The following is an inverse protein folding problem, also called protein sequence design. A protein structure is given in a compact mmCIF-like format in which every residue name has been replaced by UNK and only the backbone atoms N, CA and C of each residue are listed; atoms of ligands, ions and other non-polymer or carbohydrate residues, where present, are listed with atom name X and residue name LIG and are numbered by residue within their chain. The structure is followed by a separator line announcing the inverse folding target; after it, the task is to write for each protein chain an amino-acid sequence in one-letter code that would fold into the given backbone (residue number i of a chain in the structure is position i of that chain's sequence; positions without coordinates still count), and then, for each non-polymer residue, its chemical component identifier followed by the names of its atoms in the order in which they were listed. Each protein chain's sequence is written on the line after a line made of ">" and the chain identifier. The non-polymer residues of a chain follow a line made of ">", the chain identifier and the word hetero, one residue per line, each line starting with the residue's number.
data_IF_513563272472
#
_entry.id   IF_513563272472
#
_cell.length_a   1.000
_cell.length_b   1.000
_cell.length_c   1.000
_cell.angle_alpha   90.00
_cell.angle_beta   90.00
_cell.angle_gamma   90.00
#
_symmetry.space_group_name_H-M   'P 1'
#
loop_
_entity.id
_entity.type
_entity.pdbx_description
1 polymer ?
#
# COMPACT_ATOMS: atom_id res chain seq x y z
N UNK A 1 -9.62 49.22 4.95
CA UNK A 1 -8.59 48.14 4.93
C UNK A 1 -8.65 47.13 5.93
N UNK A 2 -9.50 46.05 4.91
CA UNK A 2 -10.10 45.19 5.41
C UNK A 2 -9.29 43.78 5.95
N UNK A 3 -8.93 43.82 6.79
CA UNK A 3 -7.78 42.51 7.13
C UNK A 3 -8.81 41.22 7.70
N UNK A 4 -10.08 41.53 8.05
CA UNK A 4 -11.36 40.85 8.55
C UNK A 4 -11.48 39.54 7.15
N UNK A 5 -11.72 39.56 5.67
CA UNK A 5 -11.99 39.43 4.88
C UNK A 5 -10.65 38.23 4.49
N UNK A 6 -9.13 38.65 4.69
CA UNK A 6 -8.40 37.51 3.93
C UNK A 6 -7.37 36.86 4.67
N UNK A 7 -7.54 37.13 5.88
CA UNK A 7 -7.35 36.21 7.26
C UNK A 7 -7.70 34.45 6.79
N UNK A 8 -9.73 34.19 6.50
CA UNK A 8 -9.84 33.20 6.46
C UNK A 8 -9.33 32.50 4.97
N UNK A 9 -8.94 33.45 3.46
CA UNK A 9 -8.58 32.50 3.02
C UNK A 9 -7.17 32.54 2.36
N UNK A 10 -6.64 32.89 3.39
CA UNK A 10 -4.79 32.57 3.27
C UNK A 10 -4.66 31.54 4.48
N UNK A 11 -5.45 31.28 5.34
CA UNK A 11 -5.82 29.71 5.92
C UNK A 11 -5.93 28.76 5.25
N UNK A 12 -7.30 28.94 4.89
CA UNK A 12 -7.00 28.11 3.38
C UNK A 12 -6.47 27.43 2.42
N UNK A 13 -6.03 28.77 1.73
CA UNK A 13 -5.23 28.46 0.70
C UNK A 13 -3.28 27.33 1.20
N UNK A 14 -2.99 28.10 2.82
CA UNK A 14 -2.14 27.15 3.09
C UNK A 14 -2.83 25.81 3.89
N UNK A 15 -3.43 25.13 4.23
CA UNK A 15 -3.92 24.24 4.76
C UNK A 15 -3.91 23.26 3.70
N UNK A 16 -4.68 24.12 2.24
CA UNK A 16 -4.37 22.83 1.26
C UNK A 16 -3.27 22.68 0.85
N UNK A 17 -2.42 23.61 0.39
CA UNK A 17 -0.85 23.79 0.35
C UNK A 17 -0.10 22.25 1.01
N UNK A 18 -0.54 21.90 2.65
CA UNK A 18 0.23 21.94 3.27
C UNK A 18 -0.56 20.17 3.23
N UNK A 19 -1.84 20.18 2.85
CA UNK A 19 -2.52 18.88 2.62
C UNK A 19 -1.74 18.12 1.38
N UNK A 20 -1.46 18.98 0.44
CA UNK A 20 -1.28 18.52 -1.05
C UNK A 20 0.63 18.38 -0.93
N UNK A 21 1.15 18.92 -0.30
CA UNK A 21 2.74 18.48 0.23
C UNK A 21 3.10 16.96 0.94
N UNK A 22 2.13 16.68 2.03
CA UNK A 22 2.11 15.59 2.62
C UNK A 22 1.29 14.66 2.23
N UNK A 23 0.15 15.10 1.56
CA UNK A 23 -0.11 13.43 0.73
C UNK A 23 0.77 13.32 -0.13
N UNK A 24 1.81 14.45 -1.02
CA UNK A 24 2.89 13.41 -1.66
C UNK A 24 3.65 12.65 -1.43
N UNK A 25 4.31 13.61 -0.14
CA UNK A 25 5.69 13.04 0.55
C UNK A 25 5.22 11.35 1.22
N UNK A 26 3.85 11.16 1.67
CA UNK A 26 3.55 9.75 2.27
C UNK A 26 3.47 9.14 0.67
N UNK A 27 3.09 9.46 0.06
CA UNK A 27 2.58 8.72 -0.88
C UNK A 27 4.42 8.14 -1.85
N UNK A 28 5.25 9.18 -1.85
CA UNK A 28 6.29 9.02 -2.21
C UNK A 28 7.48 8.28 -1.55
N UNK A 29 7.11 8.17 -0.14
CA UNK A 29 7.20 7.15 0.86
C UNK A 29 7.03 5.67 0.65
N UNK A 30 5.69 5.59 0.61
CA UNK A 30 4.75 4.36 0.26
C UNK A 30 5.43 3.43 -1.28
N UNK A 31 5.16 4.36 -1.95
CA UNK A 31 6.23 3.69 -3.09
C UNK A 31 7.19 3.35 -2.91
N UNK A 32 8.80 3.95 -2.64
CA UNK A 32 9.53 3.80 -1.99
C UNK A 32 9.70 2.43 -1.30
N UNK A 33 8.79 2.23 -0.35
CA UNK A 33 9.10 1.05 0.69
C UNK A 33 8.54 0.16 -0.28
N UNK A 34 7.41 0.33 -0.52
CA UNK A 34 7.15 -1.08 -1.92
C UNK A 34 8.04 -1.48 -2.73
N UNK A 35 8.56 -0.59 -3.23
CA UNK A 35 9.16 -0.83 -4.16
C UNK A 35 10.90 -1.72 -3.93
N UNK A 36 11.32 -1.19 -2.55
CA UNK A 36 12.56 -1.33 -2.22
C UNK A 36 12.15 -3.02 -1.51
N UNK A 37 11.12 -3.61 -0.99
CA UNK A 37 10.54 -4.57 -0.37
C UNK A 37 10.56 -5.42 -1.74
N UNK A 38 10.13 -4.89 -2.71
CA UNK A 38 9.26 -5.91 -3.86
C UNK A 38 10.91 -5.92 -4.61
N UNK A 39 11.76 -5.32 -4.51
CA UNK A 39 13.57 -5.78 -5.10
C UNK A 39 14.06 -6.50 -4.20
N UNK A 40 13.81 -6.55 -3.09
CA UNK A 40 14.69 -7.25 -2.17
C UNK A 40 14.01 -9.33 -1.96
N UNK A 41 12.69 -8.73 -2.26
CA UNK A 41 11.88 -10.18 -2.62
C UNK A 41 11.98 -10.76 -3.80
N UNK A 42 12.78 -9.85 -5.21
CA UNK A 42 12.50 -10.46 -5.99
C UNK A 42 14.32 -10.73 -5.98
N UNK A 43 14.98 -10.51 -5.39
CA UNK A 43 16.50 -10.98 -5.26
C UNK A 43 16.66 -12.63 -4.46
N UNK A 44 15.69 -12.25 -3.31
CA UNK A 44 15.61 -13.52 -2.72
C UNK A 44 14.85 -14.54 -3.40
N UNK A 45 14.42 -14.35 -4.20
CA UNK A 45 13.90 -15.42 -4.88
C UNK A 45 14.70 -15.96 -6.62
N UNK A 46 15.65 -15.84 -6.09
CA UNK A 46 16.95 -15.89 -7.09
C UNK A 46 17.66 -18.00 -6.55
N UNK A 47 17.28 -17.49 -5.55
CA UNK A 47 18.00 -18.91 -5.09
C UNK A 47 16.88 -20.47 -5.23
N UNK A 48 17.74 -21.34 -5.49
CA UNK A 48 17.20 -22.94 -5.64
C UNK A 48 16.98 -23.70 -4.88
N UNK A 49 15.78 -23.97 -4.77
CA UNK A 49 15.47 -25.01 -3.50
C UNK A 49 14.08 -25.50 -4.00
N UNK A 50 13.40 -26.73 -2.81
CA UNK A 50 12.32 -27.33 -3.01
C UNK A 50 11.22 -27.29 -2.27
N UNK A 51 11.17 -26.08 -1.73
CA UNK A 51 10.20 -25.70 -1.07
C UNK A 51 9.42 -23.97 -1.95
N UNK A 52 8.93 -24.00 -2.89
CA UNK A 52 8.41 -23.13 -3.64
C UNK A 52 7.19 -22.62 -2.64
N UNK A 53 5.83 -23.19 -2.65
CA UNK A 53 5.00 -23.16 -2.07
C UNK A 53 5.65 -22.14 -0.47
N UNK A 54 6.13 -22.47 0.13
CA UNK A 54 6.48 -21.59 1.66
C UNK A 54 7.13 -20.58 1.22
N UNK A 55 8.12 -20.40 -0.18
CA UNK A 55 8.29 -18.87 -0.53
C UNK A 55 7.55 -18.11 -1.52
N UNK A 56 6.55 -18.89 -1.43
CA UNK A 56 5.35 -17.73 -2.48
C UNK A 56 4.21 -17.38 -1.28
N UNK A 57 4.64 -18.12 0.02
CA UNK A 57 3.89 -17.78 1.08
C UNK A 57 4.44 -16.96 2.19
N UNK A 58 5.87 -16.67 1.87
CA UNK A 58 6.59 -15.79 2.66
C UNK A 58 6.81 -14.22 1.57
N UNK A 59 6.59 -14.28 0.52
CA UNK A 59 6.31 -13.35 -0.28
C UNK A 59 5.35 -12.86 -0.29
N UNK A 60 3.94 -13.56 -0.35
CA UNK A 60 2.68 -12.74 -0.21
C UNK A 60 2.62 -12.16 1.28
N UNK A 61 3.04 -12.90 2.78
CA UNK A 61 3.22 -12.48 3.81
C UNK A 61 3.81 -11.19 4.03
N UNK A 62 4.70 -10.90 3.16
CA UNK A 62 5.61 -9.76 3.37
C UNK A 62 5.23 -8.56 2.88
N UNK A 63 4.48 -8.73 1.74
CA UNK A 63 3.70 -7.85 0.68
C UNK A 63 2.69 -7.36 1.92
N UNK A 64 1.71 -8.26 1.90
CA UNK A 64 0.43 -7.77 3.49
C UNK A 64 0.99 -7.44 4.54
N UNK A 65 2.45 -7.58 5.15
CA UNK A 65 2.66 -6.77 6.23
C UNK A 65 3.49 -5.27 5.48
N UNK A 66 3.73 -5.16 4.12
CA UNK A 66 4.38 -3.82 3.94
C UNK A 66 2.97 -2.91 3.67
N UNK A 67 1.78 -3.43 3.31
CA UNK A 67 0.80 -3.03 3.18
C UNK A 67 0.18 -2.39 4.47
N UNK A 68 0.37 -2.99 5.06
CA UNK A 68 0.03 -2.80 6.75
C UNK A 68 0.58 -1.91 7.14
N UNK A 69 1.68 -1.63 7.15
CA UNK A 69 2.42 -0.63 7.24
C UNK A 69 2.20 0.72 6.33
N UNK A 70 2.13 0.67 5.25
CA UNK A 70 1.36 1.53 4.30
C UNK A 70 0.40 2.47 5.12
N UNK A 71 -0.77 1.32 5.67
CA UNK A 71 -2.03 2.43 5.98
C UNK A 71 -1.59 2.75 7.10
N UNK A 72 -0.82 2.44 7.75
CA UNK A 72 -0.35 2.83 9.18
C UNK A 72 0.51 4.40 9.09
N UNK A 73 1.16 4.49 7.99
CA UNK A 73 1.60 5.62 7.74
C UNK A 73 0.37 6.63 7.60
N UNK A 74 -0.35 6.24 6.51
CA UNK A 74 -1.62 7.05 6.09
C UNK A 74 -2.40 7.25 7.42
N UNK A 75 -2.61 6.36 8.54
CA UNK A 75 -3.70 6.72 9.68
C UNK A 75 -2.69 7.52 10.80
N UNK A 76 -1.45 7.42 10.39
CA UNK A 76 -0.47 8.72 11.49
C UNK A 76 -0.59 9.66 11.18
N UNK A 77 -0.70 9.78 9.51
CA UNK A 77 -0.95 11.44 8.86
C UNK A 77 -1.88 11.72 9.54
N UNK A 78 -3.30 11.28 9.05
CA UNK A 78 -4.67 11.86 9.69
C UNK A 78 -4.60 11.92 10.91
N UNK A 79 -4.44 11.29 11.79
CA UNK A 79 -3.92 12.04 13.52
C UNK A 79 -3.63 12.68 13.54
N UNK A 80 -2.61 13.36 12.99
CA UNK A 80 -1.63 14.75 12.74
C UNK A 80 -2.45 15.77 12.19
N UNK A 81 -3.44 15.32 11.16
CA UNK A 81 -3.91 16.40 10.73
C UNK A 81 -5.53 16.97 10.49
N UNK A 82 -5.52 16.10 11.66
CA UNK A 82 -7.24 16.28 12.34
C UNK A 82 -6.56 17.30 13.27
N UNK A 83 -7.83 18.64 13.04
CA UNK A 83 -7.58 19.81 13.64
C UNK A 83 -9.01 19.58 14.19
N UNK A 84 -9.32 20.22 15.38
CA UNK A 84 -10.44 19.94 16.28
C UNK A 84 -11.98 20.50 15.78
N UNK A 85 -12.05 21.48 14.93
CA UNK A 85 -12.75 21.83 13.95
C UNK A 85 -13.62 21.53 12.71
N UNK A 86 -11.78 20.75 11.92
CA UNK A 86 -12.23 20.28 10.49
C UNK A 86 -11.56 19.18 10.30
N UNK A 87 -11.56 17.68 10.31
CA UNK A 87 -11.00 16.39 9.93
C UNK A 87 -11.98 15.52 9.50
N UNK A 88 -11.65 14.33 10.34
CA UNK A 88 -12.67 13.29 10.26
C UNK A 88 -13.98 13.70 11.32
N UNK A 89 -15.31 13.21 10.53
CA UNK A 89 -16.66 12.87 11.18
C UNK A 89 -16.93 11.45 11.01
N UNK A 90 -18.22 11.17 12.11
CA UNK A 90 -18.73 10.15 12.31
C UNK A 90 -18.47 9.35 13.42
N UNK A 91 -18.41 8.00 13.32
CA UNK A 91 -17.97 7.36 14.93
C UNK A 91 -16.55 7.09 14.44
N UNK A 92 -15.79 8.39 14.98
CA UNK A 92 -14.42 9.13 15.28
C UNK A 92 -14.17 9.64 16.34
N UNK A 93 -13.65 8.83 17.36
CA UNK A 93 -13.26 9.72 19.19
C UNK A 93 -11.89 10.09 18.91
N UNK A 94 -11.71 10.47 18.05
CA UNK A 94 -10.14 11.06 17.61
C UNK A 94 -8.55 10.12 18.39
N UNK A 95 -9.12 8.73 18.42
CA UNK A 95 -7.85 7.86 18.33
C UNK A 95 -6.98 7.28 17.24
N UNK A 96 -5.61 7.43 17.47
CA UNK A 96 -5.10 6.53 16.35
C UNK A 96 -5.56 5.51 15.92
N UNK A 97 -6.47 4.23 16.85
CA UNK A 97 -6.39 3.56 16.40
C UNK A 97 -7.94 3.98 14.85
N UNK A 98 -8.94 5.21 15.69
CA UNK A 98 -9.75 4.94 14.44
C UNK A 98 -9.12 5.94 13.46
N UNK A 99 -8.39 5.87 13.25
CA UNK A 99 -6.90 7.04 12.01
C UNK A 99 -6.95 5.65 10.88
N UNK A 100 -6.43 4.90 11.79
CA UNK A 100 -5.88 3.71 11.14
C UNK A 100 -7.22 2.69 10.49
N UNK A 101 -8.22 2.14 10.89
CA UNK A 101 -9.01 2.07 10.65
C UNK A 101 -9.74 2.64 9.18
N UNK A 102 -9.76 4.35 9.75
CA UNK A 102 -10.28 4.83 8.22
C UNK A 102 -9.36 4.64 7.28
N UNK A 103 -8.05 5.14 7.49
CA UNK A 103 -6.72 4.64 6.30
C UNK A 103 -7.06 3.41 5.64
N UNK A 104 -7.34 2.16 6.42
CA UNK A 104 -7.28 0.96 6.12
C UNK A 104 -8.45 0.82 5.13
N UNK A 105 -10.06 1.36 5.17
CA UNK A 105 -10.93 1.65 4.61
C UNK A 105 -10.68 2.20 3.57
N UNK A 106 -10.07 3.19 3.13
CA UNK A 106 -9.51 3.93 1.73
C UNK A 106 -9.01 3.26 0.98
N UNK A 107 -7.73 3.11 1.84
CA UNK A 107 -6.22 2.88 1.00
C UNK A 107 -6.66 1.11 0.61
N UNK A 108 -7.91 0.67 0.98
CA UNK A 108 -8.49 -0.63 0.14
C UNK A 108 -9.60 -0.80 -0.22
N UNK A 109 -10.15 0.48 -0.51
CA UNK A 109 -11.23 0.94 -1.20
C UNK A 109 -12.53 0.85 -0.37
N UNK A 110 -12.45 -0.13 0.59
CA UNK A 110 -13.62 -0.99 1.14
C UNK A 110 -15.14 0.27 1.52
N UNK A 111 -14.36 1.40 2.52
CA UNK A 111 -15.14 2.40 2.11
C UNK A 111 -16.33 2.24 3.54
N UNK A 112 -16.57 1.63 4.56
CA UNK A 112 -17.66 1.21 5.32
C UNK A 112 -18.43 2.96 5.45
N UNK A 113 -18.11 4.38 5.74
CA UNK A 113 -19.05 5.24 5.34
C UNK A 113 -19.65 5.76 6.99
N UNK A 114 -18.70 5.29 7.81
CA UNK A 114 -19.14 5.13 9.16
C UNK A 114 -18.16 6.16 9.62
N UNK A 115 -17.00 6.68 9.04
CA UNK A 115 -16.28 7.64 9.54
C UNK A 115 -15.53 8.25 8.21
N UNK A 116 -16.12 9.72 7.84
CA UNK A 116 -16.26 10.24 6.86
C UNK A 116 -15.11 11.63 6.65
N UNK A 117 -14.30 12.32 5.79
CA UNK A 117 -13.72 13.22 5.82
C UNK A 117 -14.46 14.45 5.38
N UNK A 118 -13.78 15.86 6.19
CA UNK A 118 -14.26 16.76 5.94
C UNK A 118 -13.18 17.96 5.56
N UNK A 119 -13.61 19.44 4.84
CA UNK A 119 -12.54 20.20 4.71
C UNK A 119 -11.69 19.31 3.55
N UNK A 120 -10.37 20.15 4.14
CA UNK A 120 -9.18 19.53 2.59
C UNK A 120 -8.70 18.37 3.21
N UNK A 121 -8.96 17.41 4.26
CA UNK A 121 -8.59 16.04 3.58
C UNK A 121 -9.45 15.09 2.91
N UNK A 122 -10.36 15.63 2.34
CA UNK A 122 -11.01 14.77 1.00
C UNK A 122 -10.20 14.16 -0.36
N UNK A 123 -9.38 15.73 -0.49
CA UNK A 123 -8.30 15.30 -1.04
C UNK A 123 -7.56 14.12 -1.15
N UNK A 124 -6.93 14.30 -0.11
CA UNK A 124 -6.03 13.17 0.51
C UNK A 124 -6.51 12.01 0.39
N UNK A 125 -7.72 11.80 0.93
CA UNK A 125 -8.51 10.34 1.13
C UNK A 125 -8.78 10.25 -0.72
N UNK A 126 -9.06 10.78 -1.28
CA UNK A 126 -8.84 10.62 -2.89
C UNK A 126 -7.43 9.75 -3.44
N UNK A 127 -6.55 10.82 -3.27
CA UNK A 127 -5.31 10.31 -3.36
C UNK A 127 -4.55 9.11 -2.33
N UNK A 128 -4.71 8.93 -1.26
CA UNK A 128 -4.61 7.78 -0.55
C UNK A 128 -5.47 6.21 -1.59
N UNK A 129 -6.86 6.53 -2.20
CA UNK A 129 -7.25 5.60 -2.35
C UNK A 129 -7.03 5.07 -3.57
N UNK A 130 -6.66 6.13 -4.77
CA UNK A 130 -5.72 6.01 -5.80
C UNK A 130 -4.77 5.13 -5.82
N UNK A 131 -3.45 5.55 -5.03
CA UNK A 131 -2.23 5.21 -4.61
C UNK A 131 -2.49 3.70 -3.71
N UNK A 132 -3.53 3.59 -2.98
CA UNK A 132 -3.80 2.36 -2.05
C UNK A 132 -3.64 1.02 -3.40
N UNK A 133 -5.22 1.17 -4.35
CA UNK A 133 -5.32 0.66 -5.88
C UNK A 133 -4.14 0.13 -6.51
N UNK A 134 -3.03 0.99 -6.41
CA UNK A 134 -1.92 0.82 -7.46
C UNK A 134 -1.27 -0.14 -6.47
N UNK A 135 -0.80 0.14 -5.35
CA UNK A 135 0.29 -0.53 -5.10
C UNK A 135 -0.18 -1.69 -4.50
N UNK A 136 -1.59 -2.21 -4.58
CA UNK A 136 -2.69 -3.46 -4.43
C UNK A 136 -2.24 -4.18 -5.71
N UNK A 137 -2.64 -3.48 -7.10
CA UNK A 137 -2.47 -4.06 -7.81
C UNK A 137 -1.04 -4.06 -8.79
N UNK A 138 0.05 -3.72 -8.19
CA UNK A 138 1.29 -3.95 -8.26
C UNK A 138 1.72 -4.94 -7.47
N UNK A 139 1.41 -5.50 -6.52
CA UNK A 139 1.60 -6.81 -5.57
C UNK A 139 0.97 -7.90 -6.24
N UNK A 140 -0.22 -7.90 -6.83
CA UNK A 140 -0.98 -8.72 -7.39
C UNK A 140 0.08 -9.38 -8.96
N UNK A 141 0.27 -8.19 -9.49
CA UNK A 141 1.44 -8.76 -10.52
C UNK A 141 2.59 -8.84 -10.42
N UNK A 142 3.24 -8.73 -9.26
CA UNK A 142 4.23 -9.53 -9.08
C UNK A 142 4.34 -10.35 -8.46
N UNK A 143 3.11 -10.86 -7.56
CA UNK A 143 3.28 -12.04 -7.20
C UNK A 143 2.91 -13.25 -8.34
N UNK A 144 1.89 -12.69 -9.43
CA UNK A 144 1.98 -13.68 -10.81
C UNK A 144 3.41 -13.67 -11.50
N UNK A 145 4.09 -12.91 -11.16
CA UNK A 145 5.38 -13.15 -12.04
C UNK A 145 6.28 -14.00 -10.82
N UNK A 146 6.44 -13.90 -9.50
CA UNK A 146 6.77 -14.68 -8.99
C UNK A 146 6.25 -15.99 -8.85
N UNK A 147 4.95 -16.53 -8.93
CA UNK A 147 4.47 -17.63 -9.32
C UNK A 147 5.08 -18.68 -10.53
N UNK A 148 4.74 -18.06 -11.40
CA UNK A 148 5.56 -18.03 -13.19
C UNK A 148 7.12 -18.21 -13.39
N UNK A 149 7.35 -17.74 -12.29
CA UNK A 149 9.52 -17.88 -12.43
C UNK A 149 9.70 -19.10 -11.55
N UNK A 150 8.99 -19.71 -10.66
CA UNK A 150 8.89 -20.70 -9.37
C UNK A 150 8.35 -22.01 -10.11
N UNK A 151 7.19 -21.60 -11.18
CA UNK A 151 7.13 -23.19 -11.76
C UNK A 151 7.53 -23.51 -12.97
N UNK A 152 8.18 -22.45 -13.84
CA UNK A 152 9.28 -23.26 -14.71
C UNK A 152 10.46 -24.08 -14.12
N UNK A 153 11.18 -24.60 -13.50
CA UNK A 153 11.78 -25.06 -12.86
C UNK A 153 11.65 -27.22 -12.94
N UNK A 154 10.20 -26.84 -12.47
CA UNK A 154 9.61 -28.08 -11.89
C UNK A 154 9.40 -29.25 -13.77
N UNK A 155 9.10 -27.77 -14.74
CA UNK A 155 8.97 -28.91 -16.05
C UNK A 155 9.97 -29.89 -16.70
N UNK A 156 11.24 -28.41 -16.53
CA UNK A 156 12.55 -29.26 -17.25
C UNK A 156 12.98 -30.06 -16.52
N UNK A 157 13.07 -30.39 -15.21
CA UNK A 157 13.80 -31.55 -14.85
C UNK A 157 12.43 -32.86 -14.90
N UNK A 158 11.14 -32.88 -15.71
CA UNK A 158 10.56 -33.80 -15.58
C UNK A 158 10.97 -34.15 -17.14
N UNK A 159 11.11 -33.49 -18.14
CA UNK A 159 11.71 -33.60 -19.25
C UNK A 159 12.83 -34.70 -19.41
N UNK A 160 13.99 -34.42 -19.01
CA UNK A 160 15.09 -34.68 -18.50
C UNK A 160 14.93 -36.27 -17.98
N UNK A 161 13.96 -36.46 -17.53
CA UNK A 161 13.83 -38.03 -17.20
C UNK A 161 13.59 -38.84 -18.11
N UNK A 162 12.86 -38.50 -18.92
CA UNK A 162 12.09 -39.47 -20.65
C UNK A 162 13.11 -39.68 -21.23
N UNK A 163 14.18 -39.22 -21.69
CA UNK A 163 15.41 -39.02 -22.37
C UNK A 163 16.31 -40.56 -22.08
N UNK A 164 16.15 -39.90 -21.05
CA UNK A 164 17.61 -41.47 -20.97
C UNK A 164 16.63 -42.83 -21.24
N UNK A 165 17.38 -43.40 -22.08
CA UNK A 165 17.42 -44.92 -22.79
C UNK A 165 17.55 -45.84 -21.98
N UNK A 166 16.43 -46.39 -21.91
CA UNK A 166 16.04 -47.58 -21.03
C UNK A 166 16.83 -48.52 -21.13
N UNK A 167 17.69 -48.88 -20.67
CA UNK A 167 19.05 -49.61 -20.77
C UNK A 167 18.84 -51.44 -21.39
N UNK A 168 18.80 -51.63 -22.53
CA UNK A 168 18.19 -52.94 -23.22
C UNK A 168 19.80 -53.52 -23.18
N UNK A 169 20.45 -54.36 -23.27
CA UNK A 169 19.81 -55.69 -22.16
C UNK A 169 21.07 -55.69 -20.85
#
# INVERSE_FOLDING_TARGET
>A
MDYAGTMPVLLAETSLLWTLTLSSVIISVSVCVHAVVMRELLRRLCFPGRFVWARLTAVVLSLLLTHMFQIVLFGLAYHFMVDSEHGLQGVYDGTFNDAVYFSAAVYTTVGFGDITPVGYLRLMVGFEALAGLVLIAWSASFTFVAMSKLAKPAAGAAIANEDEPAGLP
#
